data_IF_017933285299
#
_entry.id   IF_017933285299
#
_cell.length_a   1.000
_cell.length_b   1.000
_cell.length_c   1.000
_cell.angle_alpha   90.00
_cell.angle_beta   90.00
_cell.angle_gamma   90.00
#
_symmetry.space_group_name_H-M   'P 1'
#
loop_
_entity.id
_entity.type
_entity.pdbx_description
1 polymer ?
#
# COMPACT_ATOMS: atom_id res chain seq x y z
N UNK A 1 -23.31 -24.07 -17.47
CA UNK A 1 -21.69 -23.27 -17.04
C UNK A 1 -22.26 -21.77 -17.63
N UNK A 2 -22.31 -20.60 -17.08
CA UNK A 2 -22.45 -18.82 -17.43
C UNK A 2 -20.90 -18.93 -18.40
N UNK A 3 -21.61 -18.40 -19.29
CA UNK A 3 -20.33 -17.78 -20.36
C UNK A 3 -19.58 -16.70 -19.42
N UNK A 4 -20.46 -15.69 -19.24
CA UNK A 4 -19.87 -14.44 -18.36
C UNK A 4 -20.93 -13.37 -17.60
N UNK A 5 -20.40 -12.92 -16.92
CA UNK A 5 -21.55 -11.98 -16.21
C UNK A 5 -21.49 -10.56 -16.10
N UNK A 6 -21.93 -9.87 -16.00
CA UNK A 6 -22.16 -8.42 -16.14
C UNK A 6 -21.54 -7.88 -14.82
N UNK A 7 -20.16 -6.19 -15.46
CA UNK A 7 -19.93 -5.94 -14.26
C UNK A 7 -20.90 -5.58 -13.52
N UNK A 8 -20.65 -5.26 -12.20
CA UNK A 8 -21.36 -5.41 -10.78
C UNK A 8 -22.83 -6.81 -10.64
N UNK A 9 -22.23 -7.34 -11.27
CA UNK A 9 -23.40 -8.88 -10.91
C UNK A 9 -22.14 -10.12 -10.74
N UNK A 10 -22.70 -11.23 -10.05
CA UNK A 10 -21.71 -12.23 -9.69
C UNK A 10 -22.89 -13.47 -9.34
N UNK A 11 -22.64 -14.60 -10.65
CA UNK A 11 -23.23 -15.67 -10.53
C UNK A 11 -22.96 -16.20 -9.47
N UNK A 12 -24.24 -17.37 -9.23
CA UNK A 12 -24.37 -18.20 -7.67
C UNK A 12 -23.10 -18.78 -7.50
N UNK A 13 -22.54 -18.47 -6.25
CA UNK A 13 -21.80 -18.94 -5.84
C UNK A 13 -21.13 -20.51 -5.35
N UNK A 14 -19.75 -20.30 -6.06
CA UNK A 14 -18.95 -21.78 -6.62
C UNK A 14 -19.24 -21.90 -8.15
N UNK A 15 -20.25 -20.96 -8.98
CA UNK A 15 -20.47 -21.35 -10.27
C UNK A 15 -19.52 -20.41 -10.70
N UNK A 16 -18.33 -20.90 -11.61
CA UNK A 16 -17.54 -20.15 -11.78
C UNK A 16 -17.68 -19.67 -13.50
N UNK A 17 -18.48 -18.77 -14.27
CA UNK A 17 -18.17 -18.86 -15.32
C UNK A 17 -16.80 -18.75 -16.32
N UNK A 18 -17.06 -18.76 -17.71
CA UNK A 18 -15.51 -18.94 -18.19
C UNK A 18 -15.21 -17.38 -18.34
N UNK A 19 -15.45 -16.59 -18.86
CA UNK A 19 -15.11 -15.85 -19.08
C UNK A 19 -15.08 -14.19 -18.21
N UNK A 20 -14.54 -12.99 -18.03
CA UNK A 20 -14.82 -12.29 -17.24
C UNK A 20 -14.14 -10.93 -18.02
N UNK A 21 -14.77 -9.57 -16.84
CA UNK A 21 -14.26 -8.58 -17.94
C UNK A 21 -13.13 -8.33 -16.78
N UNK A 22 -12.05 -7.76 -17.51
CA UNK A 22 -10.93 -6.81 -16.35
C UNK A 22 -10.41 -5.92 -17.16
N UNK A 23 -10.14 -4.85 -16.02
CA UNK A 23 -8.68 -4.19 -16.63
C UNK A 23 -7.55 -4.25 -17.34
N UNK A 24 -7.19 -4.23 -18.49
CA UNK A 24 -5.57 -5.33 -18.89
C UNK A 24 -4.86 -4.16 -19.03
N UNK A 25 -3.56 -3.83 -18.86
CA UNK A 25 -2.55 -3.44 -19.31
C UNK A 25 -2.10 -4.40 -20.30
N UNK A 26 -1.51 -3.61 -21.40
CA UNK A 26 -0.53 -4.48 -22.47
C UNK A 26 0.28 -3.64 -22.40
N UNK A 27 1.60 -4.53 -23.01
CA UNK A 27 2.83 -3.86 -23.43
C UNK A 27 2.84 -2.62 -24.43
N UNK A 28 1.65 -3.26 -25.75
CA UNK A 28 1.52 -2.11 -26.71
C UNK A 28 0.87 -0.91 -26.36
N UNK A 29 0.50 -0.79 -24.74
CA UNK A 29 -0.55 0.44 -24.49
C UNK A 29 0.94 0.93 -22.59
N UNK A 30 1.88 0.92 -22.80
CA UNK A 30 2.82 1.51 -21.56
C UNK A 30 2.72 2.91 -21.48
N UNK A 31 2.24 3.53 -20.43
CA UNK A 31 2.04 4.82 -20.56
C UNK A 31 1.25 5.59 -19.72
N UNK A 32 0.34 6.05 -20.03
CA UNK A 32 -0.36 7.07 -18.77
C UNK A 32 -1.49 6.38 -18.78
N UNK A 33 -1.83 6.28 -17.62
CA UNK A 33 -2.83 5.00 -17.14
C UNK A 33 -4.36 5.76 -17.79
N UNK A 34 -4.77 6.35 -18.17
CA UNK A 34 -5.68 6.73 -18.64
C UNK A 34 -5.97 5.94 -20.44
N UNK A 35 -4.79 5.71 -20.48
CA UNK A 35 -4.93 4.92 -21.92
C UNK A 35 -4.19 3.37 -22.14
N UNK A 36 -3.56 3.18 -21.33
CA UNK A 36 -2.57 1.96 -20.49
C UNK A 36 -4.10 0.85 -19.93
N UNK A 37 -4.85 1.39 -18.82
CA UNK A 37 -6.49 0.43 -18.81
C UNK A 37 -7.03 0.39 -19.74
N UNK A 38 -7.35 -1.14 -20.55
CA UNK A 38 -8.79 -0.95 -20.99
C UNK A 38 -9.60 -2.22 -20.50
N UNK A 39 -10.93 -2.09 -20.32
CA UNK A 39 -11.62 -3.22 -20.34
C UNK A 39 -11.38 -4.09 -21.22
N UNK A 40 -11.17 -5.19 -21.21
CA UNK A 40 -11.24 -6.25 -21.99
C UNK A 40 -12.18 -7.83 -21.61
N UNK A 41 -12.57 -8.59 -22.00
CA UNK A 41 -13.00 -9.90 -21.92
C UNK A 41 -11.79 -11.12 -22.22
N UNK A 42 -11.55 -11.87 -20.73
CA UNK A 42 -10.56 -12.25 -20.82
C UNK A 42 -11.24 -14.28 -20.53
N UNK A 43 -10.18 -14.82 -19.90
CA UNK A 43 -10.45 -16.63 -19.65
C UNK A 43 -10.69 -16.08 -17.94
N UNK A 44 -11.66 -16.72 -17.58
CA UNK A 44 -11.39 -16.61 -15.92
C UNK A 44 -10.18 -17.36 -15.72
N UNK A 45 -9.21 -17.36 -14.49
CA UNK A 45 -8.04 -18.03 -14.19
C UNK A 45 -8.23 -19.63 -13.41
N UNK A 46 -8.20 -20.26 -13.86
CA UNK A 46 -8.08 -21.78 -12.93
C UNK A 46 -7.47 -21.71 -11.70
N UNK A 47 -7.35 -21.70 -10.36
CA UNK A 47 -6.79 -22.37 -9.22
C UNK A 47 -5.73 -23.46 -9.41
N UNK A 48 -4.54 -23.30 -9.16
CA UNK A 48 -3.27 -24.12 -9.22
C UNK A 48 -3.13 -24.38 -7.30
N UNK A 49 -2.12 -25.68 -7.61
CA UNK A 49 -1.76 -26.13 -5.94
C UNK A 49 -1.72 -24.67 -5.19
N UNK A 50 -2.39 -24.22 -3.93
CA UNK A 50 -2.54 -23.61 -2.78
C UNK A 50 -3.17 -22.11 -3.25
N UNK A 51 -3.98 -22.18 -4.77
CA UNK A 51 -4.51 -20.87 -5.20
C UNK A 51 -6.00 -20.81 -4.69
N UNK A 52 -6.47 -19.52 -4.82
CA UNK A 52 -7.52 -19.01 -4.03
C UNK A 52 -8.68 -18.63 -4.94
N UNK A 53 -9.42 -18.71 -5.92
CA UNK A 53 -10.21 -17.95 -7.24
C UNK A 53 -11.08 -17.12 -6.00
N UNK A 54 -11.23 -15.82 -6.04
CA UNK A 54 -12.27 -14.76 -5.45
C UNK A 54 -13.31 -13.71 -6.46
N UNK A 55 -14.13 -14.03 -6.43
CA UNK A 55 -14.70 -13.08 -7.76
C UNK A 55 -14.70 -11.69 -6.06
N UNK A 56 -13.88 -10.98 -6.79
CA UNK A 56 -13.47 -9.47 -6.27
C UNK A 56 -14.94 -8.90 -6.00
N UNK A 57 -15.68 -8.46 -4.89
CA UNK A 57 -16.52 -7.00 -4.92
C UNK A 57 -16.07 -5.51 -4.79
N UNK A 58 -14.94 -5.64 -4.24
CA UNK A 58 -14.45 -3.96 -4.16
C UNK A 58 -12.55 -4.20 -4.35
N UNK A 59 -12.12 -3.37 -4.46
CA UNK A 59 -10.65 -3.05 -5.10
C UNK A 59 -10.33 -1.91 -4.66
N UNK A 60 -8.71 -1.92 -3.90
CA UNK A 60 -8.22 -0.75 -3.64
C UNK A 60 -7.16 -0.10 -4.85
N UNK A 61 -7.32 1.25 -4.53
CA UNK A 61 -6.13 1.86 -5.54
C UNK A 61 -4.86 2.11 -4.91
N UNK A 62 -3.72 1.65 -5.79
CA UNK A 62 -2.71 1.55 -5.49
C UNK A 62 -1.06 2.59 -6.59
N UNK A 63 -0.34 3.12 -5.69
CA UNK A 63 0.49 3.77 -7.01
C UNK A 63 1.42 2.63 -7.58
N UNK A 64 1.47 1.33 -6.93
CA UNK A 64 1.94 0.38 -7.69
C UNK A 64 1.43 0.24 -8.94
N UNK A 65 0.24 0.66 -9.80
CA UNK A 65 -0.41 0.05 -10.46
C UNK A 65 -0.11 1.32 -11.54
N UNK A 66 0.04 2.71 -11.08
CA UNK A 66 0.45 3.42 -11.79
C UNK A 66 1.91 3.55 -12.47
N UNK A 67 2.79 2.50 -11.60
CA UNK A 67 3.92 2.31 -12.27
C UNK A 67 3.66 0.73 -13.30
N UNK A 68 3.21 0.08 -12.55
CA UNK A 68 2.19 -1.02 -13.68
C UNK A 68 2.00 -0.19 -14.97
N UNK A 69 1.25 0.13 -15.47
CA UNK A 69 0.71 1.40 -16.32
C UNK A 69 1.53 1.85 -17.43
N UNK A 70 2.79 2.83 -16.48
CA UNK A 70 4.15 3.18 -17.27
C UNK A 70 5.05 1.96 -17.21
N UNK A 71 5.04 0.97 -16.96
CA UNK A 71 6.49 -0.14 -17.59
C UNK A 71 7.17 0.45 -16.72
N UNK A 72 7.05 1.24 -15.43
CA UNK A 72 8.61 2.10 -14.95
C UNK A 72 8.44 1.86 -13.07
N UNK A 73 9.48 0.89 -12.24
CA UNK A 73 11.13 0.67 -12.95
C UNK A 73 11.05 -0.33 -13.80
N UNK A 74 9.90 -1.35 -13.90
CA UNK A 74 9.50 -2.44 -14.08
C UNK A 74 8.70 -2.45 -15.48
N UNK A 75 9.17 -3.43 -16.75
CA UNK A 75 8.11 -3.88 -16.97
C UNK A 75 7.42 -5.14 -16.37
N UNK A 76 6.33 -5.55 -16.18
CA UNK A 76 5.75 -6.58 -15.49
C UNK A 76 5.63 -7.56 -16.13
N UNK A 77 5.18 -6.85 -17.38
CA UNK A 77 4.83 -8.12 -18.56
C UNK A 77 5.81 -8.48 -18.83
N UNK A 78 6.91 -7.75 -19.80
CA UNK A 78 8.19 -8.29 -20.15
C UNK A 78 8.99 -9.13 -19.34
N UNK A 79 8.81 -9.02 -17.72
CA UNK A 79 9.68 -9.83 -16.72
C UNK A 79 9.01 -11.24 -16.32
N UNK A 80 7.39 -10.83 -16.44
CA UNK A 80 6.61 -12.18 -16.14
C UNK A 80 7.00 -13.15 -17.62
N UNK A 81 6.76 -12.72 -18.72
CA UNK A 81 7.22 -13.50 -19.82
C UNK A 81 8.39 -14.23 -19.82
N UNK A 82 9.80 -13.04 -19.41
CA UNK A 82 11.07 -14.12 -19.21
C UNK A 82 11.16 -15.14 -18.03
N UNK A 83 10.63 -15.01 -17.08
CA UNK A 83 9.80 -15.79 -16.37
C UNK A 83 9.03 -17.61 -17.32
N UNK A 84 8.77 -17.18 -18.24
CA UNK A 84 8.05 -18.14 -19.11
C UNK A 84 6.29 -18.12 -18.84
N UNK A 85 5.87 -16.92 -18.86
CA UNK A 85 4.21 -16.43 -18.54
C UNK A 85 3.91 -16.54 -19.83
N UNK A 86 2.51 -17.35 -19.80
CA UNK A 86 2.28 -17.16 -21.62
C UNK A 86 1.37 -15.93 -21.74
N UNK A 87 0.94 -15.16 -20.75
CA UNK A 87 0.39 -14.11 -20.88
C UNK A 87 0.66 -12.55 -21.41
N UNK A 88 0.23 -11.74 -22.39
CA UNK A 88 0.69 -10.70 -23.07
C UNK A 88 0.19 -9.56 -22.68
N UNK A 89 -0.61 -9.86 -21.33
CA UNK A 89 -1.30 -8.74 -20.51
C UNK A 89 -1.32 -8.94 -18.81
N UNK A 90 -1.53 -7.72 -18.55
CA UNK A 90 -1.46 -7.73 -16.95
C UNK A 90 -2.86 -7.00 -16.09
N UNK A 91 -3.22 -7.93 -15.42
CA UNK A 91 -4.23 -7.52 -14.77
C UNK A 91 -3.96 -6.81 -13.15
N UNK A 92 -4.01 -5.52 -12.96
CA UNK A 92 -3.66 -5.00 -11.68
C UNK A 92 -4.09 -5.32 -10.45
N UNK A 93 -4.16 -4.59 -9.62
CA UNK A 93 -4.70 -4.63 -8.00
C UNK A 93 -4.18 -5.04 -7.27
N UNK A 94 -3.86 -4.58 -6.04
CA UNK A 94 -3.25 -5.37 -5.03
C UNK A 94 -3.97 -5.41 -3.73
N UNK A 95 -5.11 -4.80 -3.62
CA UNK A 95 -6.80 -4.69 -2.84
C UNK A 95 -7.22 -5.56 -2.80
N UNK A 96 -7.71 -6.65 -2.53
CA UNK A 96 -9.26 -7.11 -2.79
C UNK A 96 -10.16 -7.49 -1.01
N UNK A 97 -11.35 -7.26 -1.79
CA UNK A 97 -12.40 -7.63 -0.84
C UNK A 97 -13.33 -8.79 -1.50
N UNK A 98 -13.80 -9.99 -1.12
CA UNK A 98 -14.40 -10.25 -2.25
C UNK A 98 -14.89 -11.75 -1.55
N UNK A 99 -15.47 -12.60 -2.22
CA UNK A 99 -15.73 -13.88 -1.95
C UNK A 99 -15.53 -14.86 -2.61
N UNK A 100 -14.84 -16.19 -2.12
CA UNK A 100 -14.24 -17.30 -2.39
C UNK A 100 -15.09 -18.06 -3.32
N UNK A 101 -14.44 -18.40 -4.78
CA UNK A 101 -15.73 -19.11 -5.61
C UNK A 101 -15.09 -20.54 -5.91
N UNK A 102 -13.46 -20.39 -5.90
CA UNK A 102 -12.90 -21.78 -6.22
C UNK A 102 -11.79 -22.04 -5.44
N UNK A 103 -11.66 -23.57 -4.92
CA UNK A 103 -10.21 -23.63 -4.35
C UNK A 103 -9.08 -24.45 -4.90
N UNK A 104 -8.30 -24.52 -4.97
CA UNK A 104 -6.93 -25.30 -5.27
C UNK A 104 -6.45 -26.29 -4.94
N UNK A 105 -5.79 -27.38 -5.04
CA UNK A 105 -5.27 -28.49 -4.15
C UNK A 105 -4.84 -27.96 -3.12
N UNK A 106 -4.51 -28.13 -2.22
CA UNK A 106 -4.12 -28.09 -1.21
C UNK A 106 -4.35 -27.21 0.01
N UNK A 107 -5.25 -26.28 -0.66
CA UNK A 107 -6.08 -25.25 0.36
C UNK A 107 -6.72 -25.65 1.48
N UNK A 108 -7.01 -25.26 2.50
CA UNK A 108 -7.07 -26.06 3.90
C UNK A 108 -7.93 -24.93 4.71
N UNK A 109 -7.31 -23.62 4.92
CA UNK A 109 -7.91 -22.50 5.29
C UNK A 109 -8.95 -21.67 5.32
N UNK A 110 -9.31 -21.87 4.20
CA UNK A 110 -10.73 -21.01 3.36
C UNK A 110 -11.46 -22.15 2.40
N UNK A 111 -12.55 -21.79 2.57
CA UNK A 111 -13.41 -22.65 1.68
C UNK A 111 -14.95 -21.80 0.85
N UNK A 112 -15.33 -22.31 -0.48
CA UNK A 112 -16.17 -21.39 -1.31
C UNK A 112 -16.95 -21.00 -0.51
N UNK A 113 -17.36 -19.51 -0.66
CA UNK A 113 -18.28 -18.90 -0.10
C UNK A 113 -17.98 -17.67 1.00
N UNK A 114 -16.84 -18.53 1.55
CA UNK A 114 -15.89 -17.60 2.73
C UNK A 114 -15.92 -15.54 2.19
N UNK A 115 -16.13 -14.97 3.11
CA UNK A 115 -15.93 -13.81 2.33
C UNK A 115 -14.37 -12.97 3.38
N UNK A 116 -13.71 -12.64 2.66
CA UNK A 116 -12.35 -12.44 2.32
C UNK A 116 -11.79 -11.40 2.03
N UNK A 117 -10.52 -10.95 2.45
CA UNK A 117 -9.39 -9.77 1.98
C UNK A 117 -8.11 -10.32 0.99
N UNK A 118 -7.87 -9.89 0.81
CA UNK A 118 -6.32 -10.57 0.05
C UNK A 118 -4.88 -9.00 0.35
N UNK A 119 -4.06 -9.49 1.33
CA UNK A 119 -3.29 -9.17 1.17
C UNK A 119 -2.11 -8.98 0.08
N UNK A 120 -0.85 -7.90 -0.32
CA UNK A 120 -0.65 -8.17 -0.85
C UNK A 120 0.49 -8.99 -1.12
N UNK A 121 1.32 -9.13 -0.13
CA UNK A 121 2.46 -10.10 -0.04
C UNK A 121 2.39 -11.40 -0.22
N UNK A 122 3.10 -11.90 -1.89
CA UNK A 122 3.17 -12.75 -2.03
C UNK A 122 4.37 -13.73 -2.35
N UNK A 123 4.55 -15.09 -2.19
CA UNK A 123 5.99 -15.68 -2.34
C UNK A 123 5.46 -17.63 -2.94
N UNK A 124 6.28 -17.74 -3.18
CA UNK A 124 6.14 -19.40 -3.45
C UNK A 124 6.16 -20.21 -1.96
N UNK A 125 5.33 -20.85 -1.88
CA UNK A 125 5.25 -21.50 -0.71
C UNK A 125 6.17 -22.62 -0.34
N UNK A 126 7.21 -23.21 -1.78
CA UNK A 126 8.04 -23.74 -1.15
C UNK A 126 9.15 -23.46 -1.91
N UNK A 127 9.36 -22.51 -1.18
CA UNK A 127 10.52 -21.45 -1.50
C UNK A 127 11.23 -21.87 -0.47
N UNK A 128 12.86 -22.20 -0.79
CA UNK A 128 13.68 -23.06 0.44
C UNK A 128 13.86 -22.03 1.65
N UNK A 129 13.70 -20.44 1.15
CA UNK A 129 14.06 -19.59 2.15
C UNK A 129 12.52 -19.40 3.12
N UNK A 130 11.78 -19.52 2.73
CA UNK A 130 10.36 -19.77 3.22
C UNK A 130 10.15 -20.89 4.16
N UNK A 131 10.38 -22.12 3.59
CA UNK A 131 10.40 -23.87 4.67
C UNK A 131 11.20 -23.55 5.72
N UNK A 132 12.49 -22.53 5.29
CA UNK A 132 13.41 -22.70 6.80
C UNK A 132 12.56 -21.73 7.92
N UNK A 133 11.79 -21.23 7.73
CA UNK A 133 10.31 -19.90 8.79
C UNK A 133 11.18 -19.00 8.58
N UNK A 134 11.87 -18.29 7.66
CA UNK A 134 12.84 -16.79 7.56
C UNK A 134 11.16 -16.31 7.17
N UNK A 135 11.50 -14.66 7.17
CA UNK A 135 10.78 -13.85 6.46
C UNK A 135 10.77 -13.91 5.43
N UNK A 136 8.98 -14.50 4.50
CA UNK A 136 9.12 -14.66 3.09
C UNK A 136 8.98 -13.45 2.35
N UNK A 137 8.88 -12.40 2.76
CA UNK A 137 9.08 -11.23 1.81
C UNK A 137 11.10 -11.02 1.47
N UNK A 138 11.78 -11.87 2.21
CA UNK A 138 13.09 -11.84 2.06
C UNK A 138 13.33 -13.26 1.18
N UNK A 139 12.63 -14.37 0.64
CA UNK A 139 12.86 -15.12 -0.33
C UNK A 139 12.84 -14.49 -1.63
N UNK A 140 14.16 -15.31 -2.51
CA UNK A 140 14.00 -14.97 -3.75
C UNK A 140 12.67 -14.95 -4.78
N UNK A 141 11.39 -15.50 -4.37
CA UNK A 141 10.24 -15.42 -4.72
C UNK A 141 9.21 -15.01 -4.74
N UNK A 142 9.83 -13.68 -3.38
CA UNK A 142 8.99 -12.55 -2.97
C UNK A 142 8.33 -11.55 -4.08
N UNK A 143 7.12 -11.26 -4.25
CA UNK A 143 6.73 -10.91 -5.09
C UNK A 143 5.12 -9.63 -4.71
N UNK A 144 4.40 -8.43 -5.30
CA UNK A 144 3.43 -7.78 -4.26
C UNK A 144 2.70 -8.38 -5.56
N UNK A 145 1.36 -8.92 -4.72
CA UNK A 145 0.49 -9.49 -5.71
C UNK A 145 -0.39 -7.89 -6.41
N UNK A 146 -0.88 -8.54 -7.78
CA UNK A 146 -1.83 -7.66 -8.77
C UNK A 146 -0.36 -6.71 -9.18
N UNK A 147 0.19 -6.43 -8.51
CA UNK A 147 2.13 -5.60 -9.49
C UNK A 147 3.04 -6.88 -9.92
N UNK A 148 3.40 -7.67 -9.33
CA UNK A 148 4.41 -8.42 -10.13
C UNK A 148 3.50 -9.79 -10.41
N UNK A 149 2.70 -9.92 -9.80
CA UNK A 149 1.90 -11.61 -10.15
C UNK A 149 0.77 -10.91 -11.35
N UNK A 150 0.18 -11.75 -12.08
CA UNK A 150 -1.04 -10.81 -13.25
C UNK A 150 -2.51 -11.74 -12.05
N UNK A 151 -3.92 -11.38 -13.13
CA UNK A 151 -5.18 -11.24 -12.23
C UNK A 151 -4.99 -10.87 -10.51
N UNK A 152 -4.67 -9.88 -10.93
CA UNK A 152 -5.03 -8.76 -9.76
C UNK A 152 -6.44 -8.72 -9.45
N UNK A 153 -6.67 -7.68 -8.27
CA UNK A 153 -7.88 -7.22 -7.98
C UNK A 153 -9.07 -6.72 -9.25
N UNK A 154 -8.22 -6.07 -10.44
CA UNK A 154 -8.87 -5.20 -10.99
C UNK A 154 -9.93 -6.33 -12.42
N UNK A 155 -10.26 -7.01 -11.80
CA UNK A 155 -10.97 -8.14 -12.79
C UNK A 155 -11.81 -9.07 -11.65
N UNK A 156 -12.89 -9.34 -12.57
CA UNK A 156 -13.98 -9.73 -11.84
C UNK A 156 -14.05 -10.86 -10.84
N UNK A 157 -12.66 -11.86 -11.54
CA UNK A 157 -12.30 -12.80 -10.20
C UNK A 157 -10.54 -12.47 -10.39
N UNK A 158 -10.24 -12.85 -9.06
CA UNK A 158 -8.75 -12.43 -8.75
C UNK A 158 -8.33 -14.17 -7.97
N UNK A 159 -6.96 -14.52 -8.42
CA UNK A 159 -5.87 -15.31 -7.89
C UNK A 159 -4.85 -14.72 -6.97
N UNK A 160 -5.06 -15.46 -6.13
CA UNK A 160 -4.28 -15.02 -4.83
C UNK A 160 -3.88 -16.55 -3.79
N UNK A 161 -2.73 -16.85 -3.21
CA UNK A 161 -2.48 -17.78 -3.02
C UNK A 161 -2.93 -18.28 -1.27
N UNK A 162 -3.41 -19.08 -0.87
CA UNK A 162 -3.92 -19.30 0.48
C UNK A 162 -3.55 -18.45 1.15
N UNK A 163 -2.18 -18.33 1.55
CA UNK A 163 -1.63 -17.46 2.47
C UNK A 163 -1.73 -15.65 2.32
N UNK A 164 -2.12 -15.45 1.53
CA UNK A 164 -2.76 -13.84 1.05
C UNK A 164 -4.12 -13.98 1.63
N UNK A 165 -4.81 -14.74 1.60
CA UNK A 165 -6.21 -14.66 2.09
C UNK A 165 -6.51 -14.77 3.55
N UNK A 166 -7.36 -13.41 4.04
CA UNK A 166 -7.57 -13.45 5.18
C UNK A 166 -8.85 -12.92 5.79
N UNK A 167 -9.77 -13.42 6.68
CA UNK A 167 -11.08 -12.93 6.67
C UNK A 167 -11.80 -11.46 6.64
N UNK A 168 -12.75 -11.35 6.11
CA UNK A 168 -13.12 -9.88 5.94
C UNK A 168 -13.85 -9.61 7.59
N UNK A 169 -13.73 -8.36 7.78
CA UNK A 169 -14.19 -7.44 8.57
C UNK A 169 -15.60 -7.63 9.20
N UNK A 170 -16.82 -8.20 9.66
CA UNK A 170 -18.04 -8.40 9.33
C UNK A 170 -18.61 -7.23 9.06
N UNK A 171 -18.09 -6.23 9.67
CA UNK A 171 -18.84 -4.74 10.04
C UNK A 171 -18.58 -3.14 8.54
N UNK A 172 -17.63 -4.11 8.22
CA UNK A 172 -17.32 -3.08 7.01
C UNK A 172 -18.05 -3.80 5.72
N UNK A 173 -18.41 -2.37 4.84
CA UNK A 173 -18.73 -2.77 3.36
C UNK A 173 -17.67 -3.31 2.35
N UNK A 174 -17.65 -3.78 1.34
CA UNK A 174 -16.89 -4.33 0.68
C UNK A 174 -15.85 -3.21 0.47
N UNK A 175 -16.14 -1.82 -0.01
CA UNK A 175 -15.33 -1.11 -0.78
C UNK A 175 -14.26 -0.25 0.80
N UNK A 176 -15.05 -0.55 1.73
CA UNK A 176 -14.49 -0.12 3.50
C UNK A 176 -13.40 -1.67 3.53
N UNK A 177 -13.70 -2.96 3.13
CA UNK A 177 -12.74 -3.68 3.39
C UNK A 177 -11.51 -3.63 2.78
N UNK A 178 -11.83 -3.63 1.20
CA UNK A 178 -10.76 -3.69 0.18
C UNK A 178 -9.51 -2.13 0.03
N UNK A 179 -10.32 -1.22 0.95
CA UNK A 179 -9.35 -0.10 1.18
C UNK A 179 -7.81 -0.21 1.86
N UNK A 180 -7.53 -0.47 3.19
CA UNK A 180 -6.56 -0.79 3.86
C UNK A 180 -5.53 -1.94 3.76
N UNK A 181 -6.01 -3.35 2.54
CA UNK A 181 -5.22 -4.35 2.67
C UNK A 181 -3.88 -4.05 2.62
N UNK A 182 -3.50 -2.92 1.34
CA UNK A 182 -2.23 -3.11 0.87
C UNK A 182 -1.41 -2.09 1.45
N UNK A 183 -2.04 -0.86 1.85
CA UNK A 183 -1.71 0.47 3.02
C UNK A 183 -1.33 -0.03 4.21
N UNK A 184 -2.17 -0.69 4.61
CA UNK A 184 -2.06 -0.67 6.24
C UNK A 184 -1.54 -1.97 6.51
N UNK A 185 -1.09 -2.91 5.56
CA UNK A 185 -0.36 -4.05 6.34
C UNK A 185 0.94 -3.30 5.94
N UNK A 186 1.32 -2.97 4.74
CA UNK A 186 2.49 -2.20 4.56
C UNK A 186 3.06 -0.96 5.83
N UNK A 187 2.07 -0.23 5.90
CA UNK A 187 2.50 0.37 7.32
C UNK A 187 2.77 -0.19 8.64
N UNK A 188 1.94 -1.53 9.02
CA UNK A 188 2.25 -2.32 9.96
C UNK A 188 3.94 -2.84 10.16
N UNK A 189 3.99 -2.85 8.67
CA UNK A 189 5.44 -3.82 8.67
C UNK A 189 6.15 -2.32 8.78
N UNK A 190 6.23 -1.39 7.98
CA UNK A 190 7.12 -0.02 8.66
C UNK A 190 7.02 0.25 10.37
N UNK A 191 6.38 -0.21 11.26
CA UNK A 191 6.35 0.29 11.88
C UNK A 191 6.75 -1.04 12.96
N UNK A 192 6.13 -2.14 12.98
CA UNK A 192 6.69 -3.28 13.39
C UNK A 192 7.36 -4.23 13.03
N UNK A 193 7.94 -4.41 11.83
CA UNK A 193 9.12 -5.40 11.07
C UNK A 193 10.16 -5.24 11.25
N UNK A 194 10.50 -4.45 11.81
CA UNK A 194 12.31 -4.44 12.33
C UNK A 194 12.50 -4.91 13.35
N UNK A 195 13.47 -5.53 14.14
CA UNK A 195 13.70 -5.84 15.37
C UNK A 195 14.54 -4.66 16.01
N UNK A 196 14.32 -4.35 17.38
CA UNK A 196 15.00 -3.64 17.95
C UNK A 196 14.29 -1.78 17.28
N UNK A 197 13.17 -1.45 16.04
CA UNK A 197 12.89 -0.60 15.70
C UNK A 197 11.65 -0.32 15.82
N UNK A 198 10.64 -1.65 16.36
CA UNK A 198 8.99 -1.37 16.69
C UNK A 198 8.55 -0.45 17.44
N UNK A 199 7.62 -0.24 17.05
CA UNK A 199 7.11 1.31 17.59
C UNK A 199 6.46 0.72 18.82
N UNK A 200 6.80 1.90 19.99
CA UNK A 200 6.53 1.34 21.24
C UNK A 200 5.74 2.90 21.91
N UNK A 201 5.00 2.30 23.18
CA UNK A 201 4.45 3.40 23.75
C UNK A 201 5.27 4.53 24.09
N UNK A 202 5.19 5.97 23.87
CA UNK A 202 6.00 7.37 24.07
C UNK A 202 6.67 7.26 22.92
N UNK A 203 7.29 6.63 21.52
CA UNK A 203 7.28 7.19 20.64
C UNK A 203 6.89 8.31 20.25
N UNK A 204 7.80 8.94 19.79
CA UNK A 204 7.31 9.80 18.57
C UNK A 204 6.98 9.30 16.93
N UNK A 205 6.29 9.56 16.23
CA UNK A 205 6.67 8.67 14.83
C UNK A 205 6.19 10.06 13.65
N UNK A 206 7.08 10.56 12.89
CA UNK A 206 6.72 11.25 12.11
C UNK A 206 6.11 10.67 11.13
N UNK A 207 5.14 11.42 9.97
CA UNK A 207 4.31 10.33 9.21
C UNK A 207 4.52 11.21 7.78
N UNK A 208 5.57 11.18 6.94
CA UNK A 208 5.04 11.98 5.62
C UNK A 208 3.90 11.28 4.91
N UNK A 209 3.24 12.37 4.54
CA UNK A 209 1.84 12.42 3.45
C UNK A 209 0.82 11.57 3.96
N UNK A 210 0.50 12.49 5.38
CA UNK A 210 0.07 11.84 6.86
C UNK A 210 -1.84 11.47 6.23
N UNK A 211 -1.98 11.89 5.07
CA UNK A 211 -3.36 12.21 4.41
C UNK A 211 -3.51 11.05 3.81
N UNK A 212 -2.50 10.35 3.22
CA UNK A 212 -2.69 9.31 2.27
C UNK A 212 -2.82 7.72 2.57
N UNK A 213 -2.86 7.08 1.53
CA UNK A 213 -3.40 5.72 1.99
C UNK A 213 -2.19 5.18 3.58
N UNK A 214 -0.69 4.77 2.78
CA UNK A 214 0.11 4.39 3.70
C UNK A 214 -0.07 5.60 5.31
N UNK A 215 0.11 6.88 5.15
CA UNK A 215 -0.08 7.56 6.02
C UNK A 215 -0.97 7.97 6.97
N UNK A 216 -2.09 7.64 6.52
CA UNK A 216 -3.26 7.31 7.38
C UNK A 216 -3.49 6.28 8.23
N UNK A 217 -2.87 5.24 7.60
CA UNK A 217 -2.74 3.75 8.46
C UNK A 217 -2.02 3.74 9.33
N UNK A 218 -0.85 4.60 8.90
CA UNK A 218 0.82 4.64 9.94
C UNK A 218 -0.46 5.42 10.76
N UNK A 219 -0.23 6.72 11.06
CA UNK A 219 -0.88 7.33 11.82
C UNK A 219 -1.84 6.70 13.17
N UNK A 220 -2.77 6.24 12.37
CA UNK A 220 -3.19 4.91 13.44
C UNK A 220 -2.34 3.58 14.09
N UNK A 221 -2.37 3.05 13.42
CA UNK A 221 -1.43 2.02 13.89
C UNK A 221 -0.56 2.68 15.08
N UNK A 222 0.31 3.86 14.89
CA UNK A 222 1.52 4.44 15.91
C UNK A 222 0.47 4.60 17.22
N UNK A 223 -0.94 5.22 17.17
CA UNK A 223 -1.69 5.83 17.97
C UNK A 223 -2.05 4.74 18.85
N UNK A 224 -2.29 3.00 17.78
CA UNK A 224 -2.90 2.12 18.90
C UNK A 224 -1.46 1.69 19.63
N UNK A 225 -0.46 1.63 19.32
CA UNK A 225 0.99 1.38 20.03
C UNK A 225 1.02 2.13 21.17
N UNK A 226 0.26 3.28 20.91
CA UNK A 226 0.88 4.45 22.54
C UNK A 226 1.78 5.54 22.26
N UNK A 227 2.11 5.61 21.04
CA UNK A 227 2.60 6.46 20.26
C UNK A 227 2.35 7.80 19.73
N UNK A 228 2.51 8.88 19.65
CA UNK A 228 2.24 10.24 19.21
C UNK A 228 2.76 10.67 18.06
N UNK A 229 1.98 10.14 17.08
CA UNK A 229 2.37 10.37 15.59
C UNK A 229 1.92 12.04 14.86
N UNK A 230 3.36 12.64 13.96
CA UNK A 230 2.72 13.97 13.58
C UNK A 230 2.90 14.30 12.51
N UNK A 231 1.66 14.46 11.70
CA UNK A 231 1.58 14.14 10.33
C UNK A 231 2.35 15.04 9.16
N UNK A 232 3.31 14.62 8.17
CA UNK A 232 3.23 15.97 6.94
C UNK A 232 2.47 16.12 6.11
N UNK A 233 2.06 16.79 5.96
CA UNK A 233 0.85 17.21 4.70
C UNK A 233 1.08 18.28 3.64
N UNK A 234 -0.06 18.62 2.67
CA UNK A 234 0.25 20.30 1.86
C UNK A 234 -1.07 20.75 1.74
N UNK A 235 -1.45 21.22 3.02
CA UNK A 235 -2.47 21.73 3.78
C UNK A 235 -2.92 21.49 4.52
N UNK A 236 -4.22 22.52 5.08
CA UNK A 236 -4.65 22.36 6.37
C UNK A 236 -5.79 21.12 6.13
N UNK A 237 -6.59 21.57 5.52
CA UNK A 237 -7.33 20.38 5.08
C UNK A 237 -7.22 18.71 5.50
N UNK A 238 -5.76 18.46 4.94
CA UNK A 238 -4.98 17.12 4.98
C UNK A 238 -4.92 17.27 6.52
N UNK A 239 -4.19 18.37 6.62
CA UNK A 239 -4.05 18.13 8.19
C UNK A 239 -5.28 18.02 9.49
N UNK A 240 -5.90 18.46 9.35
CA UNK A 240 -7.39 18.36 10.19
C UNK A 240 -7.55 16.57 10.04
N UNK A 241 -7.90 16.02 8.68
CA UNK A 241 -8.00 15.24 8.15
C UNK A 241 -7.20 13.86 9.62
N UNK A 242 -5.67 14.30 9.01
CA UNK A 242 -4.83 13.44 10.23
C UNK A 242 -5.33 13.70 11.71
N UNK A 243 -5.50 15.03 11.94
CA UNK A 243 -5.85 15.06 13.49
C UNK A 243 -6.85 14.33 14.34
N UNK A 244 -8.11 14.31 12.98
CA UNK A 244 -9.09 13.19 13.22
C UNK A 244 -9.21 11.65 13.52
N UNK A 245 -7.51 11.14 12.71
CA UNK A 245 -7.16 9.94 12.52
C UNK A 245 -6.22 9.42 14.50
N UNK A 246 -6.45 11.03 14.79
CA UNK A 246 -5.56 10.58 16.30
C UNK A 246 -3.70 11.24 16.00
N UNK A 247 -3.50 11.94 14.92
CA UNK A 247 -2.19 12.71 14.78
C UNK A 247 -2.42 13.68 16.08
N UNK A 248 -1.13 13.68 16.56
CA UNK A 248 -1.25 15.34 17.89
C UNK A 248 -1.47 16.53 16.94
N UNK A 249 -0.74 16.47 16.19
CA UNK A 249 -0.89 17.73 15.01
C UNK A 249 -0.14 17.54 13.58
N UNK A 250 0.02 18.32 12.72
CA UNK A 250 0.47 18.45 11.50
C UNK A 250 1.28 19.43 10.91
N UNK A 251 2.16 19.08 10.54
CA UNK A 251 3.27 20.40 8.98
C UNK A 251 2.93 20.62 8.08
N UNK A 252 2.79 21.41 7.71
CA UNK A 252 2.32 21.65 6.01
C UNK A 252 3.64 22.18 5.27
N UNK A 253 3.94 20.84 4.36
CA UNK A 253 5.89 20.63 3.81
C UNK A 253 5.37 22.14 2.89
N UNK A 254 4.61 22.80 2.74
CA UNK A 254 4.66 24.55 1.41
C UNK A 254 5.41 25.35 2.17
N UNK A 255 5.47 25.16 3.95
CA UNK A 255 6.26 26.07 4.36
C UNK A 255 7.69 26.08 4.41
N UNK A 256 8.28 25.30 3.50
CA UNK A 256 9.62 24.88 3.48
C UNK A 256 9.96 24.92 2.21
N UNK A 257 11.15 25.31 1.42
CA UNK A 257 11.64 25.09 0.07
C UNK A 257 12.66 24.15 0.11
N UNK A 258 13.79 23.52 1.02
CA UNK A 258 14.54 22.91 1.18
C UNK A 258 14.47 21.45 0.70
N UNK A 259 14.07 20.84 0.12
CA UNK A 259 13.38 19.42 -0.26
C UNK A 259 14.21 19.19 -1.09
N UNK A 260 14.61 18.07 -1.82
CA UNK A 260 15.26 17.32 -2.59
C UNK A 260 16.92 17.40 -2.14
N UNK A 261 18.06 17.35 -2.89
CA UNK A 261 19.72 17.31 -2.80
C UNK A 261 20.26 18.30 -2.23
N UNK A 262 20.50 17.91 -0.58
CA UNK A 262 21.19 19.22 0.23
C UNK A 262 22.54 19.50 -0.91
N UNK A 263 23.19 20.95 -0.25
CA UNK A 263 24.19 21.25 -1.32
C UNK A 263 25.25 20.49 -0.57
N UNK A 264 26.42 20.59 -1.43
CA UNK A 264 27.60 19.62 -0.98
C UNK A 264 28.46 20.44 0.05
N UNK A 265 28.82 19.42 1.40
CA UNK A 265 29.41 20.00 2.22
C UNK A 265 30.30 20.66 2.24
N UNK A 266 31.43 21.13 0.99
CA UNK A 266 32.01 22.36 0.79
C UNK A 266 31.08 23.49 0.56
N UNK A 267 30.21 23.89 0.30
CA UNK A 267 29.43 24.70 -0.32
C UNK A 267 29.05 25.61 1.77
N UNK A 268 29.92 25.97 2.30
CA UNK A 268 29.12 26.58 3.52
C UNK A 268 28.44 27.49 3.44
N UNK A 269 27.59 28.14 2.74
CA UNK A 269 26.85 29.08 2.43
C UNK A 269 25.21 28.31 2.32
N UNK A 270 25.42 27.49 1.04
CA UNK A 270 24.37 26.52 0.75
C UNK A 270 24.03 25.51 1.77
N UNK A 271 24.90 25.16 2.80
CA UNK A 271 24.79 24.19 4.37
C UNK A 271 24.23 24.69 5.39
N UNK A 272 24.48 26.19 5.16
CA UNK A 272 23.83 27.12 6.89
C UNK A 272 22.59 26.98 6.33
N UNK A 273 22.63 27.51 4.75
CA UNK A 273 20.49 28.23 4.28
C UNK A 273 20.37 26.43 4.13
N UNK A 274 20.65 25.41 3.58
CA UNK A 274 19.53 24.22 4.01
C UNK A 274 19.25 23.29 5.44
N UNK A 275 20.47 23.70 6.47
CA UNK A 275 20.22 23.35 7.70
C UNK A 275 19.40 24.61 8.84
N UNK A 276 19.52 25.76 8.86
CA UNK A 276 18.61 26.16 8.91
C UNK A 276 17.08 26.27 8.77
N UNK A 277 16.49 25.85 7.55
CA UNK A 277 15.16 25.26 7.00
C UNK A 277 15.44 23.98 7.88
N UNK A 278 16.20 22.85 8.04
CA UNK A 278 16.20 21.46 8.34
C UNK A 278 15.43 21.73 9.82
N UNK A 279 16.99 22.69 10.54
CA UNK A 279 16.16 22.89 12.09
C UNK A 279 14.80 23.92 12.50
N UNK A 280 14.19 24.66 11.34
CA UNK A 280 13.28 24.91 11.36
C UNK A 280 12.19 24.36 11.42
N UNK A 281 11.92 22.90 10.66
CA UNK A 281 11.29 21.90 10.18
C UNK A 281 11.34 21.06 11.58
N UNK A 282 12.34 20.46 12.04
CA UNK A 282 12.29 20.19 13.04
C UNK A 282 12.19 20.65 14.32
N UNK A 283 11.55 21.68 14.38
CA UNK A 283 11.54 23.17 15.32
C UNK A 283 9.88 23.18 15.48
N UNK A 284 9.17 22.56 13.94
CA UNK A 284 7.45 22.45 14.13
C UNK A 284 7.67 21.37 14.57
N UNK A 285 7.83 20.66 14.69
CA UNK A 285 7.93 19.11 15.16
C UNK A 285 7.78 18.66 16.72
N UNK A 286 8.78 20.27 17.79
CA UNK A 286 8.81 20.45 18.70
C UNK A 286 7.34 21.04 19.42
N UNK A 287 6.63 22.25 18.46
CA UNK A 287 5.48 23.04 18.01
C UNK A 287 4.65 22.35 18.32
N UNK A 288 4.08 21.17 17.51
CA UNK A 288 3.59 20.20 17.47
C UNK A 288 3.06 19.50 19.04
N UNK A 289 4.19 19.02 19.51
CA UNK A 289 4.51 18.30 20.99
C UNK A 289 4.12 19.19 21.55
N UNK A 290 4.06 20.00 21.69
CA UNK A 290 4.56 21.44 22.99
C UNK A 290 5.80 20.61 24.12
N UNK A 291 6.98 20.22 23.35
CA UNK A 291 7.89 19.53 24.06
C UNK A 291 9.23 19.58 22.70
N UNK A 292 10.49 19.30 23.36
CA UNK A 292 11.56 19.15 22.29
C UNK A 292 12.20 18.11 22.34
N UNK A 293 11.44 17.50 21.44
CA UNK A 293 11.66 15.65 21.37
C UNK A 293 11.65 15.63 20.00
N UNK A 294 12.63 14.52 19.23
CA UNK A 294 12.63 14.01 17.92
C UNK A 294 12.09 13.38 17.61
N UNK A 295 11.58 12.39 16.38
CA UNK A 295 11.07 11.03 15.81
C UNK A 295 11.50 10.34 16.42
N UNK A 296 11.28 9.15 16.91
CA UNK A 296 12.10 7.80 17.16
C UNK A 296 11.97 6.99 15.86
N UNK A 297 10.72 7.32 15.13
CA UNK A 297 10.68 6.31 13.40
C UNK A 297 10.19 7.93 12.83
N UNK A 298 10.37 7.26 11.63
CA UNK A 298 9.83 8.54 10.12
C UNK A 298 9.81 7.52 9.33
N UNK A 299 8.44 7.61 8.91
CA UNK A 299 7.13 6.82 8.19
C UNK A 299 7.85 7.13 6.93
N UNK A 300 8.36 7.00 5.94
CA UNK A 300 9.06 7.54 4.46
C UNK A 300 8.13 7.04 3.43
N UNK A 301 7.95 7.35 2.06
CA UNK A 301 7.11 7.47 1.30
C UNK A 301 7.76 8.69 -0.25
N UNK A 302 7.91 9.57 -0.06
CA UNK A 302 8.14 10.11 -1.27
C UNK A 302 9.74 9.94 -1.70
N UNK A 303 10.32 9.72 -0.58
CA UNK A 303 11.96 9.26 -1.08
C UNK A 303 12.94 10.80 -1.31
N UNK A 304 13.23 10.65 -2.72
CA UNK A 304 14.10 11.52 -3.16
C UNK A 304 14.54 12.99 -1.89
N UNK A 305 12.91 13.82 -2.16
CA UNK A 305 12.88 15.38 -1.74
C UNK A 305 13.10 15.16 -0.48
N UNK A 306 13.18 13.97 0.62
CA UNK A 306 12.68 14.12 1.99
C UNK A 306 13.22 13.06 2.56
N UNK A 307 14.18 12.31 2.24
CA UNK A 307 15.02 11.18 2.95
C UNK A 307 16.15 12.45 3.60
N UNK A 308 16.39 13.18 3.10
CA UNK A 308 17.97 14.23 3.79
C UNK A 308 17.44 14.87 4.81
N UNK A 309 15.94 15.41 5.07
CA UNK A 309 15.42 16.15 6.00
C UNK A 309 15.03 15.12 6.79
N UNK A 310 14.55 13.58 6.48
CA UNK A 310 13.80 12.69 7.62
C UNK A 310 15.36 12.05 8.62
N UNK A 311 16.61 12.13 7.51
CA UNK A 311 17.75 11.99 8.57
C UNK A 311 18.03 12.78 9.40
N UNK A 312 17.97 14.50 9.15
CA UNK A 312 18.39 15.58 9.55
C UNK A 312 17.66 15.25 11.15
N UNK A 313 16.03 14.67 10.92
CA UNK A 313 15.37 15.23 12.09
C UNK A 313 14.97 13.92 13.25
N UNK A 314 15.50 13.07 12.29
CA UNK A 314 15.42 11.54 13.01
C UNK A 314 16.31 11.71 14.45
N UNK A 315 15.58 11.12 15.99
CA UNK A 315 16.34 10.97 16.69
C UNK A 315 17.79 10.04 16.74
N UNK A 316 18.49 10.38 18.11
CA UNK A 316 19.34 9.20 17.97
C UNK A 316 18.95 7.52 18.19
N UNK A 317 19.66 6.93 17.42
CA UNK A 317 19.13 5.27 17.56
C UNK A 317 17.92 5.15 16.54
N UNK A 318 17.68 5.91 16.29
CA UNK A 318 15.79 6.03 15.65
C UNK A 318 15.95 5.58 14.05
N UNK A 319 14.95 5.73 13.73
CA UNK A 319 14.77 4.54 12.29
C UNK A 319 13.96 5.53 11.13
N UNK A 320 14.76 5.86 9.91
CA UNK A 320 14.13 6.06 9.13
C UNK A 320 13.43 4.95 8.08
N UNK A 321 12.01 4.60 8.20
CA UNK A 321 11.62 3.23 7.19
C UNK A 321 11.15 3.98 6.00
N UNK A 322 11.50 3.33 4.92
CA UNK A 322 10.91 3.84 3.66
C UNK A 322 10.08 2.82 2.60
N UNK A 323 9.09 2.73 1.97
CA UNK A 323 8.52 1.57 1.54
C UNK A 323 8.37 2.66 -0.27
N UNK A 324 8.70 3.32 -0.76
CA UNK A 324 8.47 3.77 -2.19
C UNK A 324 9.29 4.71 -2.07
N UNK A 325 9.05 5.74 -3.25
CA UNK A 325 9.88 6.48 -4.13
C UNK A 325 9.13 7.58 -4.69
N UNK A 326 8.29 8.30 -4.60
CA UNK A 326 6.99 8.63 -5.03
C UNK A 326 7.68 10.02 -5.76
N UNK A 327 8.63 10.63 -5.18
CA UNK A 327 9.23 12.06 -5.72
C UNK A 327 10.72 11.54 -6.46
N UNK A 328 10.94 10.74 -6.37
CA UNK A 328 12.13 9.97 -7.17
C UNK A 328 13.36 8.90 -6.53
N UNK A 329 14.22 8.12 -6.82
CA UNK A 329 14.96 7.00 -6.53
C UNK A 329 15.98 7.46 -5.86
N UNK A 330 16.78 8.59 -6.12
CA UNK A 330 18.54 9.17 -5.91
C UNK A 330 18.73 10.36 -4.85
N UNK A 331 18.17 9.51 -3.32
CA UNK A 331 18.35 10.42 -2.27
C UNK A 331 19.87 10.33 -2.05
N UNK A 332 19.94 11.52 -1.64
CA UNK A 332 21.68 11.85 -1.77
C UNK A 332 21.51 12.42 0.37
N UNK A 333 22.39 12.08 1.15
CA UNK A 333 22.05 12.20 2.30
C UNK A 333 23.42 12.71 3.31
N UNK A 334 23.41 13.43 4.19
CA UNK A 334 24.45 13.66 5.13
C UNK A 334 25.11 13.07 5.88
N UNK A 335 26.29 12.39 5.64
CA UNK A 335 26.48 10.95 6.16
C UNK A 335 26.94 11.68 8.00
N UNK A 336 26.97 12.66 8.12
CA UNK A 336 27.61 13.00 9.41
C UNK A 336 26.13 13.09 10.37
N UNK A 337 25.07 13.40 9.55
CA UNK A 337 23.72 13.53 10.91
C UNK A 337 23.18 11.57 10.59
N UNK A 338 23.75 10.55 10.00
CA UNK A 338 23.42 9.32 10.05
C UNK A 338 24.69 8.75 10.93
N UNK A 339 25.69 8.42 10.93
CA UNK A 339 26.67 7.45 11.52
C UNK A 339 26.47 8.38 13.10
N UNK A 340 26.53 9.44 13.10
CA UNK A 340 27.40 10.63 14.43
C UNK A 340 26.20 10.18 15.35
N UNK A 341 25.18 9.84 14.98
CA UNK A 341 23.47 9.30 15.64
C UNK A 341 23.25 8.17 15.87
N UNK A 342 23.75 7.52 15.44
CA UNK A 342 23.79 5.94 14.93
C UNK A 342 22.18 5.46 14.43
N UNK A 343 21.57 6.36 13.15
CA UNK A 343 20.88 5.87 13.10
C UNK A 343 20.39 5.49 11.86
N UNK A 344 19.04 4.09 11.74
CA UNK A 344 18.62 3.30 10.88
C UNK A 344 18.07 3.97 9.54
N UNK A 345 18.53 3.47 8.64
CA UNK A 345 17.91 3.97 7.10
C UNK A 345 17.32 2.61 6.76
N UNK A 346 15.77 2.41 6.54
CA UNK A 346 15.76 0.95 6.52
C UNK A 346 14.64 0.95 5.07
N UNK A 347 14.87 -0.09 3.93
CA UNK A 347 13.99 -0.26 3.20
C UNK A 347 13.17 -1.60 3.78
N UNK A 348 11.59 -0.87 3.56
CA UNK A 348 10.32 -1.97 3.65
C UNK A 348 9.30 -2.42 2.52
N UNK A 349 9.49 -3.36 2.57
CA UNK A 349 8.63 -4.08 0.76
C UNK A 349 7.34 -4.84 1.19
N UNK A 350 6.06 -4.15 1.08
CA UNK A 350 5.38 -5.22 1.58
C UNK A 350 4.71 -5.60 2.56
N UNK A 351 4.03 -6.61 3.11
CA UNK A 351 3.79 -7.15 4.47
C UNK A 351 4.02 -8.56 4.49
N UNK A 352 4.61 -9.53 5.49
CA UNK A 352 4.10 -11.28 5.07
C UNK A 352 3.06 -11.42 6.28
N UNK A 353 2.35 -12.91 5.91
CA UNK A 353 1.08 -13.06 6.40
C UNK A 353 0.89 -12.62 7.82
N UNK A 354 2.47 -13.21 8.84
CA UNK A 354 2.06 -12.46 10.04
C UNK A 354 1.45 -10.76 10.60
N UNK A 355 2.05 -10.05 10.05
CA UNK A 355 1.84 -8.91 10.01
C UNK A 355 0.89 -8.60 9.05
N UNK A 356 0.32 -8.91 8.25
CA UNK A 356 -0.96 -9.02 7.42
C UNK A 356 -2.35 -9.23 8.71
N UNK A 357 -1.79 -10.54 9.35
CA UNK A 357 -3.19 -11.11 9.87
C UNK A 357 -3.26 -9.66 11.34
N UNK A 358 -1.96 -9.33 12.05
CA UNK A 358 -1.97 -8.84 12.95
C UNK A 358 -2.68 -7.49 12.70
N UNK A 359 -2.31 -6.63 11.38
CA UNK A 359 -3.01 -5.53 11.03
C UNK A 359 -4.77 -5.77 10.70
N UNK A 360 -4.82 -6.66 10.33
CA UNK A 360 -6.42 -7.25 9.78
C UNK A 360 -7.56 -7.52 11.60
N UNK A 361 -6.46 -8.21 12.19
CA UNK A 361 -7.03 -8.02 13.68
C UNK A 361 -7.32 -6.53 14.13
N UNK A 362 -6.63 -5.74 14.20
CA UNK A 362 -7.04 -4.31 14.29
C UNK A 362 -8.29 -3.69 13.55
N UNK A 363 -8.48 -4.00 12.21
CA UNK A 363 -9.11 -3.38 11.51
C UNK A 363 -10.63 -4.42 12.20
N UNK A 364 -10.36 -5.92 12.04
CA UNK A 364 -11.62 -6.44 12.73
C UNK A 364 -11.79 -6.00 14.19
N UNK A 365 -11.52 -5.54 14.88
CA UNK A 365 -11.60 -5.24 16.29
C UNK A 365 -12.18 -3.84 16.76
N UNK A 366 -12.24 -2.67 15.09
CA UNK A 366 -12.86 -1.19 15.11
C UNK A 366 -11.91 -0.40 15.33
N UNK A 367 -10.67 -0.48 15.96
CA UNK A 367 -9.49 0.19 16.38
C UNK A 367 -8.66 1.03 14.84
N UNK A 368 -8.94 0.46 14.27
CA UNK A 368 -8.90 0.96 12.92
C UNK A 368 -9.43 1.80 11.74
N UNK A 369 -9.80 3.13 11.14
CA UNK A 369 -10.95 3.51 10.50
C UNK A 369 -10.00 2.62 9.08
N UNK A 370 -11.10 2.19 7.68
CA UNK A 370 -10.16 1.90 6.54
C UNK A 370 -9.35 3.18 6.11
N UNK A 371 -10.56 4.32 6.02
CA UNK A 371 -9.88 5.42 5.64
C UNK A 371 -10.41 5.21 3.76
N UNK A 372 -11.68 5.08 3.76
CA UNK A 372 -12.11 5.34 1.94
C UNK A 372 -12.72 6.77 1.86
N UNK A 373 -11.79 7.39 1.10
CA UNK A 373 -11.51 8.70 0.97
C UNK A 373 -12.59 8.95 -0.59
N UNK A 374 -12.83 7.77 -1.51
CA UNK A 374 -13.49 8.09 -3.09
C UNK A 374 -14.18 6.59 -3.01
N UNK A 375 -15.28 6.68 -3.62
CA UNK A 375 -15.58 5.31 -4.25
C UNK A 375 -15.87 5.91 -5.56
N UNK A 376 -15.39 4.57 -6.85
CA UNK A 376 -15.60 4.82 -8.39
C UNK A 376 -15.71 3.19 -9.08
N UNK A 377 -16.47 3.39 -9.91
CA UNK A 377 -16.76 2.41 -11.04
C UNK A 377 -15.88 1.40 -11.70
N UNK A 378 -16.07 0.55 -11.74
CA UNK A 378 -14.98 -0.05 -12.57
C UNK A 378 -14.40 0.08 -13.88
N UNK A 379 -15.38 0.96 -14.84
CA UNK A 379 -14.80 1.56 -15.99
C UNK A 379 -13.38 2.69 -15.82
N UNK A 380 -13.27 3.16 -14.03
CA UNK A 380 -13.22 4.72 -14.26
C UNK A 380 -11.32 4.08 -13.57
N UNK A 381 -11.32 2.83 -13.69
CA UNK A 381 -9.62 2.44 -13.38
C UNK A 381 -8.89 3.16 -13.62
N UNK A 382 -8.64 3.41 -14.92
CA UNK A 382 -7.49 4.22 -15.83
C UNK A 382 -7.81 5.85 -15.39
N UNK A 383 -8.68 6.38 -15.09
CA UNK A 383 -8.75 7.44 -14.77
C UNK A 383 -8.07 8.05 -13.34
N UNK A 384 -8.84 6.79 -12.51
CA UNK A 384 -8.46 6.87 -10.96
C UNK A 384 -6.64 7.18 -10.61
N UNK A 385 -6.03 6.17 -11.86
CA UNK A 385 -4.93 6.17 -11.34
C UNK A 385 -3.76 6.75 -12.20
N UNK A 386 -4.85 7.77 -13.23
CA UNK A 386 -3.91 9.10 -13.81
C UNK A 386 -4.68 10.38 -12.63
N UNK A 387 -5.58 10.27 -11.92
CA UNK A 387 -5.84 11.21 -10.91
C UNK A 387 -4.62 11.01 -9.70
N UNK A 388 -4.49 9.63 -9.43
CA UNK A 388 -3.08 9.33 -8.43
C UNK A 388 -1.96 9.70 -8.87
N UNK A 389 -1.58 9.65 -9.63
CA UNK A 389 -0.29 10.10 -10.32
C UNK A 389 -0.30 12.10 -10.45
N UNK A 390 -1.48 12.56 -10.94
CA UNK A 390 -1.57 13.97 -10.69
C UNK A 390 -1.81 14.58 -9.77
N UNK A 391 -1.97 13.55 -7.99
CA UNK A 391 -2.09 13.79 -6.79
C UNK A 391 -3.53 14.63 -6.53
N UNK A 392 -4.31 14.57 -7.47
CA UNK A 392 -5.83 15.08 -7.70
C UNK A 392 -6.52 14.02 -6.66
N UNK A 393 -6.15 13.16 -6.39
CA UNK A 393 -7.17 12.57 -5.12
C UNK A 393 -7.14 12.62 -3.79
N UNK A 394 -9.06 12.57 -3.27
CA UNK A 394 -8.93 13.10 -2.13
C UNK A 394 -7.70 12.43 -0.64
N UNK A 395 -7.95 12.98 0.40
CA UNK A 395 -7.66 12.13 1.23
C UNK A 395 -8.23 10.28 1.29
N UNK A 396 -7.33 10.07 2.34
CA UNK A 396 -7.41 8.47 2.42
C UNK A 396 -7.21 7.27 1.19
N UNK A 397 -7.98 6.62 1.00
CA UNK A 397 -7.98 5.46 -0.02
C UNK A 397 -9.07 5.63 -1.13
N UNK A 398 -8.79 5.85 -2.43
CA UNK A 398 -9.65 5.47 -3.09
C UNK A 398 -9.96 3.64 -3.51
N UNK A 399 -11.36 3.63 -3.71
CA UNK A 399 -11.77 2.13 -4.05
C UNK A 399 -12.90 1.94 -5.46
N UNK A 400 -12.58 0.79 -5.91
CA UNK A 400 -13.09 0.43 -7.54
C UNK A 400 -14.12 -0.62 -6.77
N UNK A 401 -15.33 -0.48 -7.24
CA UNK A 401 -16.57 -1.66 -7.06
C UNK A 401 -16.47 -2.05 -8.36
N UNK A 402 -16.30 -3.73 -8.93
CA UNK A 402 -16.12 -4.13 -9.12
C UNK A 402 -17.29 -5.35 -9.73
N UNK A 403 -17.99 -6.48 -8.37
CA UNK A 403 -18.89 -7.36 -8.02
C UNK A 403 -19.71 -6.36 -7.16
N UNK A 404 -19.73 -5.69 -6.68
CA UNK A 404 -20.74 -5.17 -5.68
C UNK A 404 -20.91 -4.23 -6.46
N UNK A 405 -22.72 -4.17 -7.00
CA UNK A 405 -23.49 -3.01 -7.67
C UNK A 405 -24.17 -1.47 -6.78
N UNK A 406 -23.07 -1.36 -5.88
CA UNK A 406 -23.12 -0.28 -5.53
C UNK A 406 -22.30 0.47 -4.24
N UNK A 407 -22.30 1.14 -3.64
CA UNK A 407 -22.01 1.46 -2.23
C UNK A 407 -22.39 1.13 -1.40
N UNK A 408 -22.05 0.75 -0.32
CA UNK A 408 -22.27 0.43 1.35
C UNK A 408 -22.90 -0.69 1.39
N UNK A 409 -23.04 -1.82 0.67
CA UNK A 409 -23.24 -3.14 0.38
C UNK A 409 -21.80 -4.07 1.36
N UNK A 410 -22.40 -5.10 2.27
CA UNK A 410 -21.82 -5.35 2.92
C UNK A 410 -22.24 -6.84 3.36
N UNK A 411 -21.50 -7.76 4.41
CA UNK A 411 -22.28 -9.26 4.42
C UNK A 411 -23.47 -9.83 4.41
N UNK A 412 -24.32 -8.74 4.42
CA UNK A 412 -25.82 -9.27 4.49
C UNK A 412 -26.35 -9.04 3.38
N UNK A 413 -25.98 -8.04 2.13
CA UNK A 413 -26.21 -8.16 0.81
C UNK A 413 -25.92 -8.76 -0.30
N UNK A 414 -25.42 -10.17 -0.07
CA UNK A 414 -25.42 -10.71 -1.84
C UNK A 414 -26.26 -10.86 -2.49
#
# INVERSE_FOLDING_TARGET
MTEIVSIGSLPPVGEVPKRMFAQTIRSSRLGDPVDAFKIEEIDVPTPGESEVLIAVMAAGLNFNNVWAARGVPIDVISARKAQGSKYDFHVGGSDASGIVYAIGVGVRNVKVGDEVVVHPGSWDPNDPHVKSGKDPMLAATAQIWGYNTNFGSFGQFCLAYEHQVLPKAKQLTWEQAAAPTLVGATAYRMLHGWKGHEVEKGDVVLVWGGSGGVGSQAIQIAREAGATPVAVVSGAEKGEYCKSLGAAGYIDRRDFTHWGQPPHWTDETGQKEWTSQARAFGKKIWDVLGERRSPRIIVEHPGEDTIPTSIFCCDAGGMVVICAGTTGYSAVIDLRYHWVRQKRLQGSHGTNTAQAIAYNDLVRGGSIDPCVGEVRSFDQVGQAHQDMMEGKLAHGNTTILVGAAREGLGSSAV
#
